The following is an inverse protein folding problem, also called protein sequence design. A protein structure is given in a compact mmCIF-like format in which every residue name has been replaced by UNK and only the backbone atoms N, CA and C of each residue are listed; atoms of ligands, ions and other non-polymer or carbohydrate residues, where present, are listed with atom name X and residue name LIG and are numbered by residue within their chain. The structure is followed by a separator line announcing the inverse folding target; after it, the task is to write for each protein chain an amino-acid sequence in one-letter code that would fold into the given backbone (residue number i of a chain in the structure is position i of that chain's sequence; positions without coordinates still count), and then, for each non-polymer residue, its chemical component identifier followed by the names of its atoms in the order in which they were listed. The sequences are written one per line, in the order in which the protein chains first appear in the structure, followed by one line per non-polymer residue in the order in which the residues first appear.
data_IF_327134417220
#
_entry.id   IF_327134417220
#
_cell.length_a   1.000
_cell.length_b   1.000
_cell.length_c   1.000
_cell.angle_alpha   90.00
_cell.angle_beta   90.00
_cell.angle_gamma   90.00
#
_symmetry.space_group_name_H-M   'P 1'
#
loop_
_entity.id
_entity.type
_entity.pdbx_description
1 polymer ?
#
# COMPACT_ATOMS: atom_id res chain seq x y z
N UNK A 1 -7.60 -12.81 21.96
CA UNK A 1 -6.54 -12.51 22.86
C UNK A 1 -5.58 -12.27 21.75
N UNK A 2 -4.83 -11.63 21.03
CA UNK A 2 -3.63 -11.16 20.31
C UNK A 2 -2.47 -11.97 20.77
N UNK A 3 -1.79 -12.68 19.81
CA UNK A 3 -0.64 -13.41 19.78
C UNK A 3 0.65 -12.72 19.48
N UNK A 4 1.13 -12.25 20.37
CA UNK A 4 2.63 -11.43 20.09
C UNK A 4 3.97 -11.98 20.40
N UNK A 5 4.64 -11.88 19.56
CA UNK A 5 6.20 -13.02 19.64
C UNK A 5 7.07 -12.14 18.84
N UNK A 6 8.80 -12.19 19.31
CA UNK A 6 9.54 -11.33 18.70
C UNK A 6 9.97 -11.62 17.76
N UNK A 7 10.27 -11.09 16.71
CA UNK A 7 10.45 -10.74 15.33
C UNK A 7 12.17 -10.44 15.40
N UNK A 8 12.79 -11.28 14.76
CA UNK A 8 14.66 -10.47 14.58
C UNK A 8 15.01 -11.56 13.25
N UNK A 9 15.93 -10.55 12.85
CA UNK A 9 16.42 -11.10 11.50
C UNK A 9 17.61 -10.65 11.74
N UNK A 10 18.72 -11.12 10.89
CA UNK A 10 20.39 -10.60 10.39
C UNK A 10 20.53 -10.50 8.79
N UNK A 11 20.56 -9.12 8.69
CA UNK A 11 21.36 -9.44 6.75
C UNK A 11 23.23 -9.00 6.84
N UNK A 12 23.55 -10.21 5.89
CA UNK A 12 24.87 -10.20 5.93
C UNK A 12 25.37 -10.30 4.18
N UNK A 13 26.28 -10.01 3.82
CA UNK A 13 27.04 -9.89 2.45
C UNK A 13 26.39 -11.58 1.63
N UNK A 14 26.67 -13.02 2.77
CA UNK A 14 26.00 -13.97 2.54
C UNK A 14 24.57 -14.20 2.34
N UNK A 15 23.98 -13.55 3.34
CA UNK A 15 22.35 -13.53 3.11
C UNK A 15 21.89 -12.50 3.29
N UNK A 16 22.07 -11.93 2.18
CA UNK A 16 21.46 -10.33 1.84
C UNK A 16 19.94 -10.02 2.17
N UNK A 17 18.80 -11.11 2.16
CA UNK A 17 17.69 -10.50 1.66
C UNK A 17 16.73 -11.86 2.45
N UNK A 18 15.89 -11.07 3.27
CA UNK A 18 14.62 -12.00 4.02
C UNK A 18 13.39 -11.71 3.76
N UNK A 19 12.83 -12.66 3.49
CA UNK A 19 11.17 -12.55 3.37
C UNK A 19 10.56 -12.42 4.29
N UNK A 20 9.46 -12.02 5.39
CA UNK A 20 8.32 -12.14 5.95
C UNK A 20 6.94 -12.70 4.95
N UNK A 21 6.44 -13.13 5.19
CA UNK A 21 4.90 -13.94 4.71
C UNK A 21 3.39 -14.37 5.46
N UNK A 22 2.47 -13.69 5.62
CA UNK A 22 1.27 -14.42 6.30
C UNK A 22 1.38 -15.92 5.92
N UNK A 23 0.78 -16.36 7.58
CA UNK A 23 0.19 -17.96 7.65
C UNK A 23 -1.34 -17.84 6.43
N UNK A 24 -1.20 -18.17 5.42
CA UNK A 24 -2.47 -18.73 4.84
C UNK A 24 -3.67 -19.36 5.77
N UNK A 25 -2.97 -20.52 6.60
CA UNK A 25 -3.58 -21.16 7.50
C UNK A 25 -4.11 -20.61 8.13
N UNK A 26 -3.88 -19.09 8.92
CA UNK A 26 -4.33 -18.60 10.15
C UNK A 26 -5.14 -17.65 9.96
N UNK A 27 -6.69 -17.64 10.36
CA UNK A 27 -8.19 -17.00 9.65
C UNK A 27 -7.95 -15.67 10.66
N UNK A 28 -6.96 -15.25 10.82
CA UNK A 28 -7.16 -13.65 11.92
C UNK A 28 -5.97 -12.88 11.28
N UNK A 29 -5.86 -11.70 11.43
CA UNK A 29 -5.34 -10.56 10.98
C UNK A 29 -3.71 -10.51 11.36
N UNK A 30 -2.73 -10.55 10.54
CA UNK A 30 -1.28 -10.69 11.12
C UNK A 30 -0.61 -9.47 10.64
N UNK A 31 -0.01 -9.23 11.49
CA UNK A 31 1.23 -8.02 11.76
C UNK A 31 2.62 -8.17 12.02
N UNK A 32 3.23 -7.22 11.01
CA UNK A 32 4.71 -7.21 11.24
C UNK A 32 5.06 -5.96 12.04
N UNK A 33 5.36 -5.66 13.01
CA UNK A 33 6.29 -4.20 13.31
C UNK A 33 7.44 -4.23 13.59
N UNK A 34 8.33 -3.32 12.60
CA UNK A 34 9.68 -3.10 12.68
C UNK A 34 10.11 -1.96 13.47
N UNK A 35 10.95 -2.45 14.75
CA UNK A 35 11.08 -1.58 16.15
C UNK A 35 12.36 -0.81 15.17
N UNK A 36 13.22 -1.36 14.89
CA UNK A 36 14.82 -0.89 14.90
C UNK A 36 15.21 -1.72 13.91
N UNK A 37 16.58 -1.13 13.29
CA UNK A 37 17.23 -1.62 12.42
C UNK A 37 18.85 -1.09 12.62
N UNK A 38 19.84 -1.90 12.85
CA UNK A 38 20.85 -1.67 13.98
C UNK A 38 22.18 -2.34 13.06
N UNK A 39 23.39 -1.52 12.46
CA UNK A 39 24.45 -2.01 12.36
C UNK A 39 25.05 -2.43 13.67
N UNK A 40 25.96 -4.06 12.71
CA UNK A 40 26.51 -4.65 13.90
C UNK A 40 27.70 -3.89 14.09
N UNK A 41 28.80 -4.24 15.52
CA UNK A 41 29.86 -3.96 15.78
C UNK A 41 31.01 -4.13 14.81
N UNK A 42 31.39 -5.43 14.38
CA UNK A 42 31.79 -5.67 13.20
C UNK A 42 31.60 -5.01 11.95
N UNK A 43 30.75 -4.46 11.52
CA UNK A 43 30.40 -3.95 10.24
C UNK A 43 31.47 -2.72 9.77
N UNK A 44 31.92 -2.92 8.71
CA UNK A 44 33.33 -2.43 8.11
C UNK A 44 33.30 -1.01 8.17
N UNK A 45 34.44 -0.31 8.92
CA UNK A 45 34.55 1.31 9.14
C UNK A 45 34.45 1.63 7.29
N UNK A 46 34.11 3.06 7.34
CA UNK A 46 33.61 3.86 5.91
C UNK A 46 33.00 3.03 5.05
N UNK A 47 31.96 2.55 5.28
CA UNK A 47 31.03 1.75 4.82
C UNK A 47 29.51 2.10 5.09
N UNK A 48 28.74 2.07 3.69
CA UNK A 48 27.22 2.29 4.18
C UNK A 48 26.66 1.22 3.90
N UNK A 49 25.61 0.91 4.81
CA UNK A 49 24.63 -0.38 4.75
C UNK A 49 23.39 0.56 4.80
N UNK A 50 22.88 -0.37 3.41
CA UNK A 50 21.44 0.25 2.67
C UNK A 50 20.72 -1.15 2.76
N UNK A 51 19.49 -0.83 4.03
CA UNK A 51 18.07 -1.86 3.76
C UNK A 51 16.98 -1.59 3.20
N UNK A 52 16.82 -1.98 2.22
CA UNK A 52 15.20 -2.05 1.07
C UNK A 52 14.10 -2.41 1.73
N UNK A 53 13.27 -2.47 1.68
CA UNK A 53 11.91 -2.94 2.02
C UNK A 53 11.06 -3.12 0.56
N UNK A 54 10.62 -4.10 0.19
CA UNK A 54 9.92 -4.47 -0.23
C UNK A 54 8.46 -4.88 -0.37
N UNK A 55 7.61 -4.09 -0.86
CA UNK A 55 5.84 -4.66 -0.26
C UNK A 55 5.53 -5.30 -1.83
N UNK A 56 5.36 -6.07 -2.26
CA UNK A 56 4.48 -6.46 -3.66
C UNK A 56 2.64 -5.68 -3.70
N UNK A 57 2.13 -6.05 -2.37
CA UNK A 57 0.69 -5.55 -2.55
C UNK A 57 0.37 -4.27 -2.56
N UNK A 58 1.47 -3.34 -2.11
CA UNK A 58 1.20 -2.07 -2.13
C UNK A 58 2.05 -0.87 -3.49
N UNK A 59 2.84 -2.15 -3.96
CA UNK A 59 3.89 -1.66 -5.30
C UNK A 59 4.90 -0.69 -4.37
N UNK A 60 5.39 -0.88 -2.87
CA UNK A 60 6.73 0.37 -2.76
C UNK A 60 8.11 -1.17 -2.69
N UNK A 61 8.80 -0.06 -2.75
CA UNK A 61 10.09 -0.28 -2.63
C UNK A 61 10.82 0.45 -2.66
N UNK A 62 11.68 0.60 -1.16
CA UNK A 62 12.04 1.92 -0.53
C UNK A 62 13.27 2.03 0.33
N UNK A 63 14.54 2.08 0.28
CA UNK A 63 15.39 2.48 1.58
C UNK A 63 14.38 2.47 2.62
N UNK A 64 14.60 1.85 3.97
CA UNK A 64 14.31 1.71 5.17
C UNK A 64 15.31 2.28 6.04
N UNK A 65 16.34 2.09 6.23
CA UNK A 65 17.73 2.43 6.33
C UNK A 65 19.01 2.61 5.61
N UNK A 66 19.70 3.70 6.26
CA UNK A 66 21.11 3.91 6.06
C UNK A 66 21.57 3.96 6.93
N UNK A 67 22.77 2.97 7.11
CA UNK A 67 23.29 2.64 8.15
C UNK A 67 25.25 2.92 7.85
N UNK A 68 25.62 3.39 8.69
CA UNK A 68 27.40 3.43 8.36
C UNK A 68 28.09 3.69 10.09
N UNK A 69 29.31 2.56 10.29
CA UNK A 69 30.30 2.48 11.18
C UNK A 69 30.94 3.90 11.66
N UNK A 70 30.19 4.31 12.89
CA UNK A 70 30.99 6.04 12.87
C UNK A 70 30.05 6.86 13.25
N UNK A 71 28.66 7.05 12.30
CA UNK A 71 27.77 7.92 11.34
C UNK A 71 26.58 7.47 12.17
N UNK A 72 26.00 6.87 11.48
CA UNK A 72 24.48 6.54 12.12
C UNK A 72 24.68 4.69 12.18
N UNK A 73 24.56 4.06 13.74
CA UNK A 73 24.49 2.50 13.27
C UNK A 73 23.19 2.20 14.16
N UNK A 74 22.19 2.86 13.91
CA UNK A 74 20.69 2.61 14.64
C UNK A 74 19.55 3.61 14.01
N UNK A 75 18.40 3.22 13.67
CA UNK A 75 17.41 3.91 13.53
C UNK A 75 15.76 2.97 13.22
N UNK A 76 14.81 3.81 13.93
CA UNK A 76 13.87 3.22 14.59
C UNK A 76 13.08 3.89 13.40
N UNK A 77 12.41 2.66 12.16
CA UNK A 77 11.39 3.49 11.03
C UNK A 77 10.08 3.41 11.63
N UNK A 78 9.59 2.65 12.96
CA UNK A 78 8.32 2.38 13.17
C UNK A 78 7.32 2.39 12.09
N UNK A 79 7.34 0.99 11.57
CA UNK A 79 7.10 0.85 10.43
C UNK A 79 6.24 -0.23 10.58
N UNK A 80 5.07 -0.56 10.46
CA UNK A 80 3.49 -1.49 10.30
C UNK A 80 3.62 -2.37 8.79
N UNK A 81 3.42 -3.78 8.92
CA UNK A 81 3.33 -4.04 7.49
C UNK A 81 2.28 -5.31 7.97
N UNK A 82 0.51 -5.23 7.16
CA UNK A 82 -0.83 -5.73 7.80
C UNK A 82 -0.85 -6.15 6.49
N UNK A 83 -0.84 -8.22 6.62
CA UNK A 83 -1.45 -8.53 5.71
C UNK A 83 -0.79 -9.31 4.48
N UNK A 84 0.78 -8.86 4.40
CA UNK A 84 0.94 -8.12 3.52
C UNK A 84 2.62 -8.93 3.51
N UNK A 85 2.87 -9.88 2.62
CA UNK A 85 4.13 -10.22 1.92
C UNK A 85 5.32 -9.39 2.25
N UNK A 86 6.48 -9.24 3.01
CA UNK A 86 7.66 -7.77 3.32
C UNK A 86 8.31 -8.50 2.61
N UNK A 87 9.70 -8.03 1.75
CA UNK A 87 11.15 -8.66 1.93
C UNK A 87 11.96 -7.22 2.73
N UNK A 88 12.71 -7.58 3.30
CA UNK A 88 13.77 -6.83 3.56
C UNK A 88 14.91 -7.20 2.67
N UNK A 89 15.79 -6.24 2.04
CA UNK A 89 17.07 -6.64 1.55
C UNK A 89 18.24 -5.83 1.84
N UNK A 90 19.20 -5.97 2.27
CA UNK A 90 20.92 -5.21 2.39
C UNK A 90 21.19 -5.31 0.71
N UNK A 91 20.72 -3.91 0.03
CA UNK A 91 21.44 -3.51 -1.12
C UNK A 91 22.36 -3.09 -1.39
N UNK A 92 23.38 -2.65 -0.27
CA UNK A 92 24.41 -1.95 0.39
C UNK A 92 25.04 -2.32 1.43
N UNK A 93 26.63 -2.85 1.12
CA UNK A 93 27.50 -2.68 2.74
C UNK A 93 27.59 -4.45 2.80
N UNK A 94 28.17 -4.50 3.93
CA UNK A 94 28.94 -6.26 4.32
C UNK A 94 27.53 -6.94 5.42
N UNK A 95 27.12 -5.61 5.43
CA UNK A 95 26.38 -6.16 7.17
C UNK A 95 27.64 -6.12 8.40
N UNK A 96 27.07 -6.75 9.55
CA UNK A 96 25.59 -7.40 9.50
C UNK A 96 24.64 -6.12 9.51
N UNK A 97 23.83 -6.44 9.25
CA UNK A 97 22.53 -5.51 10.16
C UNK A 97 21.39 -6.58 10.90
N UNK A 98 20.93 -5.64 11.82
CA UNK A 98 20.28 -6.86 12.68
C UNK A 98 18.70 -5.89 12.79
N UNK A 99 17.58 -6.28 12.42
CA UNK A 99 16.23 -5.78 11.99
C UNK A 99 15.54 -6.65 13.24
N UNK A 100 15.17 -5.99 14.04
CA UNK A 100 13.66 -6.66 14.88
C UNK A 100 12.92 -5.43 15.52
N UNK A 101 11.78 -6.20 16.06
CA UNK A 101 10.21 -5.98 16.44
C UNK A 101 9.28 -7.00 16.92
N UNK A 102 8.31 -7.15 16.38
CA UNK A 102 6.95 -8.11 16.61
C UNK A 102 6.54 -8.96 15.41
N UNK A 103 5.60 -10.33 15.75
CA UNK A 103 5.14 -10.42 14.92
C UNK A 103 4.00 -10.40 15.79
N UNK A 104 2.45 -9.52 15.66
CA UNK A 104 1.07 -10.01 15.77
C UNK A 104 0.43 -10.81 15.11
N UNK A 105 -0.39 -11.29 15.85
CA UNK A 105 -1.66 -12.16 15.22
C UNK A 105 -2.44 -11.61 16.37
N UNK A 106 -3.63 -11.00 15.14
CA UNK A 106 -4.63 -10.59 15.81
C UNK A 106 -5.46 -11.79 16.31
N UNK A 107 -6.77 -10.72 17.15
CA UNK A 107 -7.76 -11.96 17.70
C UNK A 107 -9.25 -11.60 17.04
N UNK A 108 -8.73 -10.71 15.76
CA UNK A 108 -10.36 -10.79 15.15
C UNK A 108 -10.15 -11.42 13.85
N UNK A 109 -11.15 -12.19 13.54
CA UNK A 109 -11.32 -13.23 12.14
C UNK A 109 -11.33 -12.06 10.85
N UNK A 110 -10.51 -12.55 10.08
CA UNK A 110 -10.29 -11.35 8.96
C UNK A 110 -11.92 -11.63 7.71
N UNK A 111 -12.77 -11.02 8.50
CA UNK A 111 -13.79 -10.78 7.55
C UNK A 111 -13.60 -10.43 6.22
N UNK A 112 -13.90 -11.53 4.81
CA UNK A 112 -13.86 -11.05 4.15
C UNK A 112 -15.24 -10.67 3.59
N UNK A 113 -15.34 -9.11 3.74
CA UNK A 113 -16.37 -8.52 2.94
C UNK A 113 -16.36 -8.23 1.39
N UNK A 114 -16.13 -9.35 1.08
CA UNK A 114 -15.80 -9.18 -0.83
C UNK A 114 -17.34 -9.74 -1.03
N UNK A 115 -18.05 -10.79 -0.36
CA UNK A 115 -19.15 -11.70 -0.71
C UNK A 115 -20.52 -11.14 -0.57
N UNK A 116 -20.50 -9.40 -0.77
CA UNK A 116 -21.96 -8.62 -0.19
C UNK A 116 -22.59 -8.19 -1.55
N UNK A 117 -21.17 -8.31 -3.02
CA UNK A 117 -22.07 -7.20 -3.93
C UNK A 117 -22.88 -8.17 -4.94
N UNK A 118 -23.25 -9.19 -4.71
CA UNK A 118 -24.24 -9.66 -5.76
C UNK A 118 -25.94 -9.51 -5.30
N UNK A 119 -26.30 -8.00 -4.73
CA UNK A 119 -27.61 -7.19 -4.59
C UNK A 119 -27.87 -6.88 -6.06
N UNK A 120 -29.07 -7.37 -6.42
CA UNK A 120 -29.86 -6.17 -7.40
C UNK A 120 -29.93 -6.04 -8.89
N UNK A 121 -29.62 -6.84 -9.42
CA UNK A 121 -29.98 -6.33 -11.15
C UNK A 121 -31.42 -6.57 -11.51
N UNK A 122 -32.14 -6.12 -11.10
CA UNK A 122 -34.13 -6.10 -10.72
C UNK A 122 -34.42 -4.46 -10.78
N UNK A 123 -34.19 -4.00 -12.03
CA UNK A 123 -34.87 -2.86 -12.31
C UNK A 123 -34.64 -2.71 -13.72
N UNK A 124 -35.91 -3.02 -14.55
CA UNK A 124 -36.73 -2.24 -16.19
C UNK A 124 -37.50 -3.12 -16.26
N UNK A 125 -38.37 -2.73 -15.91
CA UNK A 125 -39.75 -3.43 -16.62
C UNK A 125 -40.39 -1.94 -16.16
N UNK A 126 -40.84 -0.77 -16.81
CA UNK A 126 -41.48 0.37 -16.66
C UNK A 126 -40.83 1.48 -17.59
N UNK A 127 -41.27 2.16 -18.78
CA UNK A 127 -43.02 2.29 -18.82
C UNK A 127 -43.12 2.97 -20.40
N UNK A 128 -44.17 2.41 -20.63
CA UNK A 128 -45.00 3.61 -21.78
C UNK A 128 -44.80 3.71 -23.00
N UNK A 129 -45.78 2.74 -23.59
CA UNK A 129 -46.08 2.92 -24.80
C UNK A 129 -47.15 4.32 -25.08
N UNK A 130 -46.52 5.91 -25.30
CA UNK A 130 -47.40 6.91 -25.98
C UNK A 130 -46.85 7.39 -27.19
N UNK A 131 -48.09 7.23 -27.96
CA UNK A 131 -47.60 7.30 -29.73
C UNK A 131 -48.05 8.98 -29.86
N UNK A 132 -46.91 9.79 -29.62
CA UNK A 132 -46.63 11.08 -30.59
C UNK A 132 -48.09 11.31 -31.52
N UNK A 133 -48.70 12.29 -30.62
CA UNK A 133 -49.72 13.39 -31.42
C UNK A 133 -49.10 14.58 -31.90
N UNK A 134 -48.82 14.62 -32.73
CA UNK A 134 -48.20 15.87 -33.76
C UNK A 134 -49.28 16.74 -33.30
N UNK A 135 -49.27 17.88 -32.33
CA UNK A 135 -49.67 19.19 -32.86
C UNK A 135 -48.92 20.28 -33.40
N UNK A 136 -49.51 20.88 -34.62
CA UNK A 136 -48.49 21.45 -35.29
C UNK A 136 -48.99 22.95 -34.38
N UNK A 137 -48.59 23.83 -33.66
CA UNK A 137 -49.34 25.20 -33.48
C UNK A 137 -47.35 26.34 -34.50
N UNK A 138 -47.31 26.38 -35.59
CA UNK A 138 -46.90 27.80 -35.94
C UNK A 138 -47.31 28.81 -35.35
N UNK A 139 -46.46 29.83 -34.60
CA UNK A 139 -46.29 31.25 -35.00
C UNK A 139 -45.54 32.21 -34.33
N UNK A 140 -45.18 33.10 -34.71
CA UNK A 140 -44.25 34.24 -34.48
C UNK A 140 -42.98 34.14 -33.48
N UNK A 141 -41.72 33.90 -34.65
CA UNK A 141 -41.76 35.65 -35.05
C UNK A 141 -41.52 36.39 -34.05
N UNK A 142 -40.13 36.85 -33.42
CA UNK A 142 -39.56 37.71 -32.55
C UNK A 142 -38.17 38.22 -32.93
N UNK A 143 -38.00 38.76 -33.70
CA UNK A 143 -36.52 39.04 -34.07
C UNK A 143 -35.35 40.30 -33.15
N UNK A 144 -34.26 39.73 -33.11
CA UNK A 144 -33.23 40.70 -32.94
C UNK A 144 -32.22 40.37 -33.89
N UNK A 145 -32.19 40.90 -34.27
CA UNK A 145 -31.08 40.66 -35.11
C UNK A 145 -29.85 42.18 -35.44
N UNK A 146 -28.48 42.03 -35.35
CA UNK A 146 -27.55 43.29 -35.60
C UNK A 146 -27.12 44.06 -34.46
N UNK A 147 -25.66 44.09 -34.08
CA UNK A 147 -24.98 44.57 -34.55
C UNK A 147 -23.31 44.15 -34.71
N UNK A 148 -22.38 43.77 -35.50
CA UNK A 148 -21.33 43.65 -35.40
C UNK A 148 -20.85 45.02 -35.85
N UNK A 149 -19.77 45.34 -34.76
CA UNK A 149 -19.00 46.73 -34.88
C UNK A 149 -17.42 46.48 -35.55
N UNK A 150 -17.00 46.45 -36.33
CA UNK A 150 -15.94 46.73 -36.86
C UNK A 150 -15.22 48.47 -36.97
N UNK A 151 -14.23 48.52 -36.58
CA UNK A 151 -13.81 49.39 -36.29
C UNK A 151 -12.46 48.93 -37.02
N UNK A 152 -12.52 49.88 -38.52
CA UNK A 152 -11.03 50.33 -39.17
C UNK A 152 -11.00 52.06 -39.09
#
# INVERSE_FOLDING_TARGET
MAEESFYGVTLTAESDSVTWDVDEDYARGQKLVIKQILLGAEAKENEFNVVEVNTPKDSVQIPIAVLKAGETRAVNPDVEFYESKVTFKLIKGSGPVYIHGHNIKDDVEVVDMEEDDEEDDVAEDEEDEHPKKRAKIENAADGKNAKNNKKK
#
